data_IF_502744003961
#
_entry.id   IF_502744003961
#
_cell.length_a   1.000
_cell.length_b   1.000
_cell.length_c   1.000
_cell.angle_alpha   90.00
_cell.angle_beta   90.00
_cell.angle_gamma   90.00
#
_symmetry.space_group_name_H-M   'P 1'
#
loop_
_entity.id
_entity.type
_entity.pdbx_description
1 polymer ?
#
# COMPACT_ATOMS: atom_id res chain seq x y z
N UNK A 1 9.35 -18.90 -18.98
CA UNK A 1 7.79 -18.90 -19.36
C UNK A 1 7.22 -19.45 -18.49
N UNK A 2 6.23 -18.81 -17.42
CA UNK A 2 5.81 -18.58 -16.16
C UNK A 2 4.78 -20.08 -15.60
N UNK A 3 4.60 -20.83 -15.19
CA UNK A 3 3.81 -22.08 -14.85
C UNK A 3 2.73 -21.68 -14.45
N UNK A 4 1.57 -22.35 -15.29
CA UNK A 4 0.30 -22.07 -15.19
C UNK A 4 -0.58 -22.89 -13.45
N UNK A 5 0.08 -23.38 -13.38
CA UNK A 5 -0.07 -24.13 -12.15
C UNK A 5 0.30 -23.49 -10.97
N UNK A 6 1.75 -22.75 -10.92
CA UNK A 6 1.93 -22.15 -9.97
C UNK A 6 1.13 -20.49 -9.79
N UNK A 7 0.88 -19.93 -11.35
CA UNK A 7 0.35 -18.65 -11.41
C UNK A 7 -1.44 -19.18 -11.19
N UNK A 8 -1.61 -19.62 -10.99
CA UNK A 8 -3.58 -20.27 -10.22
C UNK A 8 -2.98 -20.48 -8.56
N UNK A 9 -2.07 -21.18 -8.38
CA UNK A 9 -1.86 -21.25 -6.88
C UNK A 9 -1.64 -19.93 -6.24
N UNK A 10 -0.68 -19.27 -6.51
CA UNK A 10 -0.59 -18.02 -6.86
C UNK A 10 -1.79 -16.76 -6.75
N UNK A 11 -2.46 -16.83 -7.88
CA UNK A 11 -3.82 -16.51 -7.70
C UNK A 11 -4.83 -16.70 -6.46
N UNK A 12 -4.95 -18.24 -6.11
CA UNK A 12 -5.77 -18.54 -4.72
C UNK A 12 -5.32 -18.31 -3.35
N UNK A 13 -3.59 -18.31 -3.42
CA UNK A 13 -3.33 -17.59 -2.57
C UNK A 13 -3.04 -16.14 -1.76
N UNK A 14 -3.84 -15.30 -3.19
CA UNK A 14 -3.85 -14.08 -3.08
C UNK A 14 -5.31 -13.46 -2.04
N UNK A 15 -6.32 -14.50 -2.16
CA UNK A 15 -7.80 -14.15 -1.80
C UNK A 15 -7.34 -14.74 -0.49
N UNK A 16 -6.59 -15.54 0.41
CA UNK A 16 -6.71 -15.85 1.89
C UNK A 16 -7.02 -14.94 2.55
N UNK A 17 -6.56 -13.96 2.61
CA UNK A 17 -6.81 -13.08 4.03
C UNK A 17 -8.47 -12.73 3.83
N UNK A 18 -8.78 -12.72 2.45
CA UNK A 18 -10.21 -12.04 2.48
C UNK A 18 -11.07 -13.25 2.64
N UNK A 19 -10.63 -14.37 2.49
CA UNK A 19 -11.65 -15.56 2.59
C UNK A 19 -11.45 -15.92 4.41
N UNK A 20 -10.54 -15.25 4.88
CA UNK A 20 -10.75 -15.45 6.56
C UNK A 20 -11.05 -14.43 7.18
N UNK A 21 -11.02 -12.56 6.50
CA UNK A 21 -11.76 -12.04 7.52
C UNK A 21 -13.31 -12.15 6.93
N UNK A 22 -13.38 -12.70 5.77
CA UNK A 22 -15.06 -12.85 5.54
C UNK A 22 -15.30 -14.49 6.68
N UNK A 23 -14.79 -15.35 6.84
CA UNK A 23 -14.82 -16.34 8.01
C UNK A 23 -15.20 -15.89 9.13
N UNK A 24 -14.36 -14.72 9.91
CA UNK A 24 -14.49 -14.26 10.87
C UNK A 24 -16.01 -13.39 11.31
N UNK A 25 -16.22 -12.21 10.03
CA UNK A 25 -17.58 -11.78 9.68
C UNK A 25 -18.59 -12.34 10.31
N UNK A 26 -18.56 -13.89 9.37
CA UNK A 26 -19.57 -14.69 9.32
C UNK A 26 -19.87 -15.47 10.82
N UNK A 27 -18.62 -15.87 11.08
CA UNK A 27 -18.72 -16.71 12.50
C UNK A 27 -19.03 -15.53 13.46
N UNK A 28 -18.90 -14.19 13.72
CA UNK A 28 -19.28 -13.08 14.31
C UNK A 28 -20.66 -12.54 14.01
N UNK A 29 -21.05 -12.68 12.47
CA UNK A 29 -22.82 -12.96 13.18
C UNK A 29 -23.51 -13.73 13.67
N UNK A 30 -22.97 -15.02 13.47
CA UNK A 30 -23.56 -16.03 14.14
C UNK A 30 -23.60 -16.17 15.45
N UNK A 31 -22.37 -15.60 16.13
CA UNK A 31 -21.74 -15.72 17.65
C UNK A 31 -22.72 -14.31 18.03
N UNK A 32 -22.70 -13.14 17.80
CA UNK A 32 -23.99 -12.05 17.61
C UNK A 32 -25.27 -12.08 17.94
N UNK A 33 -25.55 -12.79 16.74
CA UNK A 33 -27.33 -13.38 16.54
C UNK A 33 -27.71 -14.41 17.57
N UNK A 34 -27.18 -14.99 16.80
CA UNK A 34 -27.72 -16.38 17.85
C UNK A 34 -27.39 -16.56 19.10
N UNK A 35 -26.01 -17.05 19.23
CA UNK A 35 -25.57 -16.92 20.76
C UNK A 35 -26.01 -15.96 21.63
N UNK A 36 -25.55 -14.96 21.10
CA UNK A 36 -26.25 -13.97 22.29
C UNK A 36 -27.60 -13.29 22.05
N UNK A 37 -28.00 -12.48 21.00
CA UNK A 37 -29.84 -11.97 21.11
C UNK A 37 -30.06 -12.89 20.90
N UNK A 38 -30.41 -14.22 20.26
CA UNK A 38 -31.53 -15.57 20.87
C UNK A 38 -31.24 -16.05 22.26
N UNK A 39 -29.91 -16.24 22.49
CA UNK A 39 -30.26 -17.58 23.60
C UNK A 39 -29.91 -16.56 25.06
N UNK A 40 -28.74 -15.94 24.82
CA UNK A 40 -27.97 -15.41 25.86
C UNK A 40 -29.23 -13.35 26.61
N UNK A 41 -29.83 -13.08 25.66
CA UNK A 41 -30.61 -11.97 26.08
C UNK A 41 -32.08 -12.38 26.18
N UNK A 42 -32.60 -11.94 27.10
CA UNK A 42 -33.85 -12.39 27.93
C UNK A 42 -34.85 -10.93 27.85
N UNK A 43 -34.52 -10.03 27.78
CA UNK A 43 -35.47 -8.95 27.64
C UNK A 43 -35.56 -8.94 25.84
N UNK A 44 -36.66 -8.65 25.94
CA UNK A 44 -37.32 -8.31 24.42
C UNK A 44 -37.25 -7.11 23.85
N UNK A 45 -37.09 -6.13 24.69
CA UNK A 45 -36.96 -4.75 23.90
C UNK A 45 -35.35 -4.61 23.63
N UNK A 46 -34.63 -5.13 24.33
CA UNK A 46 -32.97 -4.97 24.62
C UNK A 46 -32.30 -5.78 23.39
N UNK A 47 -33.09 -7.47 23.19
CA UNK A 47 -32.93 -7.83 21.97
C UNK A 47 -33.68 -7.40 20.54
N UNK A 48 -34.37 -6.69 20.53
CA UNK A 48 -34.43 -5.85 19.17
C UNK A 48 -34.02 -4.77 19.14
N UNK A 49 -33.59 -3.79 19.73
CA UNK A 49 -32.49 -2.58 19.78
C UNK A 49 -31.24 -3.38 19.16
N UNK A 50 -30.53 -4.51 19.68
CA UNK A 50 -29.77 -4.80 19.80
C UNK A 50 -29.51 -5.30 18.38
N UNK A 51 -30.37 -5.66 18.10
CA UNK A 51 -30.65 -6.51 16.42
C UNK A 51 -30.73 -5.52 15.01
N UNK A 52 -31.43 -4.63 15.87
CA UNK A 52 -31.94 -3.89 14.78
C UNK A 52 -29.96 -2.33 14.21
N UNK A 53 -30.08 -2.17 15.50
CA UNK A 53 -28.71 -1.37 15.11
C UNK A 53 -27.58 -2.31 14.77
N UNK A 54 -27.39 -3.51 15.38
CA UNK A 54 -26.55 -4.49 14.66
C UNK A 54 -26.41 -5.01 13.10
N UNK A 55 -27.62 -5.11 12.70
CA UNK A 55 -27.78 -4.93 11.25
C UNK A 55 -27.43 -4.36 10.58
N UNK A 56 -28.15 -2.96 10.88
CA UNK A 56 -27.49 -1.49 10.23
C UNK A 56 -26.40 -1.48 9.80
N UNK A 57 -25.31 -1.49 11.16
CA UNK A 57 -23.45 -1.72 11.16
C UNK A 57 -23.26 -2.79 10.23
N UNK A 58 -23.74 -3.93 10.44
CA UNK A 58 -23.18 -5.11 9.94
C UNK A 58 -23.49 -4.99 8.42
N UNK A 59 -24.72 -4.59 7.81
CA UNK A 59 -25.12 -4.05 6.59
C UNK A 59 -24.34 -3.09 5.54
N UNK A 60 -23.81 -1.92 6.48
CA UNK A 60 -22.96 -1.11 5.75
C UNK A 60 -21.43 -1.09 5.62
N UNK A 61 -20.74 -1.78 6.51
CA UNK A 61 -19.94 -2.49 7.15
C UNK A 61 -19.49 -3.49 5.63
N UNK A 62 -20.40 -4.61 5.26
CA UNK A 62 -20.18 -5.87 4.43
C UNK A 62 -20.63 -4.97 2.80
N UNK A 63 -21.51 -3.76 2.75
CA UNK A 63 -21.37 -3.24 1.61
C UNK A 63 -19.78 -1.89 1.39
N UNK A 64 -19.33 -1.79 2.22
CA UNK A 64 -17.87 -0.91 1.93
C UNK A 64 -17.06 -1.95 1.38
N UNK A 65 -17.14 -3.48 2.90
CA UNK A 65 -15.72 -3.99 2.64
C UNK A 65 -16.13 -4.30 0.90
N UNK A 66 -17.23 -4.88 0.25
CA UNK A 66 -17.51 -5.59 -1.14
C UNK A 66 -17.12 -4.52 -1.80
N UNK A 67 -17.01 -3.25 -1.53
CA UNK A 67 -16.74 -2.06 -3.08
C UNK A 67 -15.45 -1.84 -2.46
N UNK A 68 -14.59 -1.96 -1.32
CA UNK A 68 -13.41 -1.82 -1.50
C UNK A 68 -12.69 -3.26 -2.52
N UNK A 69 -12.79 -4.63 -2.07
CA UNK A 69 -12.91 -5.77 -2.86
C UNK A 69 -13.19 -5.72 -4.79
N UNK A 70 -13.93 -5.19 -4.48
CA UNK A 70 -14.80 -5.59 -5.97
C UNK A 70 -14.29 -4.05 -7.29
N UNK A 71 -14.31 -3.05 -6.37
CA UNK A 71 -13.94 -1.85 -7.52
C UNK A 71 -12.85 -2.27 -8.11
N UNK A 72 -12.76 -1.80 -9.61
CA UNK A 72 -11.75 -1.88 -10.41
C UNK A 72 -10.14 -0.84 -10.21
N UNK A 73 -9.46 -1.50 -10.08
CA UNK A 73 -7.89 -0.41 -10.37
C UNK A 73 -8.18 0.28 -11.51
N UNK A 74 -8.30 1.55 -10.68
CA UNK A 74 -7.83 2.99 -11.76
C UNK A 74 -6.77 3.24 -12.25
N UNK A 75 -6.69 2.74 -13.71
CA UNK A 75 -5.13 2.66 -14.41
C UNK A 75 -5.31 3.93 -15.65
N UNK A 76 -3.58 4.34 -16.00
CA UNK A 76 -4.37 5.22 -16.58
C UNK A 76 -4.23 5.00 -18.27
N UNK A 77 -5.00 6.34 -19.07
CA UNK A 77 -5.63 6.41 -20.05
C UNK A 77 -4.53 6.02 -20.96
N UNK A 78 -4.93 5.69 -22.04
CA UNK A 78 -3.98 5.31 -23.30
C UNK A 78 -2.83 6.66 -23.99
N UNK A 79 -3.49 7.78 -23.25
CA UNK A 79 -2.71 8.83 -23.92
C UNK A 79 -1.33 8.86 -23.02
N UNK A 80 -0.94 8.30 -22.01
CA UNK A 80 -0.12 8.16 -21.15
C UNK A 80 0.91 6.74 -21.58
N UNK A 81 0.38 5.86 -22.27
CA UNK A 81 1.66 5.38 -23.34
C UNK A 81 2.42 5.31 -24.22
N UNK A 82 3.47 5.13 -24.39
CA UNK A 82 4.09 5.25 -25.38
C UNK A 82 4.05 4.32 -26.79
N UNK A 83 3.95 4.80 -27.84
CA UNK A 83 3.90 4.02 -28.79
C UNK A 83 5.12 3.13 -29.19
N UNK A 84 4.54 2.15 -29.63
CA UNK A 84 5.50 1.16 -29.83
C UNK A 84 6.99 1.36 -30.63
N UNK A 85 7.03 2.70 -31.61
CA UNK A 85 8.28 3.35 -32.04
C UNK A 85 9.22 4.35 -30.94
N UNK A 86 8.37 4.93 -30.23
CA UNK A 86 8.87 5.60 -29.18
C UNK A 86 10.03 4.57 -27.76
N UNK A 87 8.79 2.66 -27.66
CA UNK A 87 9.60 2.45 -26.38
C UNK A 87 10.59 1.70 -27.39
N UNK A 88 10.76 1.26 -28.43
CA UNK A 88 12.01 0.67 -29.11
C UNK A 88 12.90 1.79 -29.27
N UNK A 89 12.60 2.79 -29.75
CA UNK A 89 13.65 4.02 -29.14
C UNK A 89 14.56 4.18 -28.04
N UNK A 90 13.69 4.26 -26.91
CA UNK A 90 14.29 3.98 -25.36
C UNK A 90 14.96 2.98 -25.12
N UNK A 91 14.42 1.97 -25.74
CA UNK A 91 15.78 0.68 -25.83
C UNK A 91 16.89 0.75 -26.02
N UNK A 92 16.53 1.09 -27.49
CA UNK A 92 18.04 1.66 -28.15
C UNK A 92 19.17 2.70 -27.74
N UNK A 93 18.77 3.32 -26.97
CA UNK A 93 19.27 4.91 -27.09
C UNK A 93 20.22 4.35 -24.89
N UNK A 94 21.33 3.75 -25.89
CA UNK A 94 22.31 3.38 -24.41
C UNK A 94 23.06 4.62 -23.44
N UNK A 95 22.34 6.12 -24.16
CA UNK A 95 22.35 7.25 -22.79
C UNK A 95 21.15 7.93 -22.36
N UNK A 96 21.51 7.94 -20.85
CA UNK A 96 20.46 8.07 -19.89
C UNK A 96 20.11 9.59 -20.51
N UNK A 97 20.75 10.30 -20.52
CA UNK A 97 20.72 11.57 -20.92
C UNK A 97 19.17 12.14 -22.08
N UNK A 98 19.90 11.36 -23.17
CA UNK A 98 18.82 11.06 -24.46
C UNK A 98 17.73 10.60 -24.01
N UNK A 99 17.85 9.39 -23.02
CA UNK A 99 16.44 8.48 -22.94
C UNK A 99 15.38 9.69 -22.36
N UNK A 100 16.13 10.24 -21.17
CA UNK A 100 15.42 11.27 -20.44
C UNK A 100 14.65 12.81 -21.15
N UNK A 101 15.41 12.96 -22.14
CA UNK A 101 15.59 14.15 -23.04
C UNK A 101 14.02 13.57 -23.74
N UNK A 102 13.91 12.19 -24.45
CA UNK A 102 12.59 11.75 -25.10
C UNK A 102 11.41 11.81 -24.71
N UNK A 103 11.75 11.18 -23.35
CA UNK A 103 10.39 11.33 -22.12
C UNK A 103 10.15 12.52 -22.16
N UNK A 104 11.18 13.41 -21.67
CA UNK A 104 10.31 15.60 -21.90
C UNK A 104 10.23 15.83 -22.74
N UNK A 105 10.36 15.43 -23.95
CA UNK A 105 9.60 15.46 -25.21
C UNK A 105 7.89 15.15 -25.29
N UNK A 106 7.69 13.94 -25.20
CA UNK A 106 6.98 13.23 -25.00
C UNK A 106 6.23 13.74 -23.97
N UNK A 107 6.22 13.68 -22.54
CA UNK A 107 5.75 14.56 -21.80
C UNK A 107 5.38 15.83 -22.08
N UNK A 108 5.25 16.59 -23.11
CA UNK A 108 5.16 18.26 -22.85
C UNK A 108 3.78 18.26 -23.11
N UNK A 109 3.18 17.00 -23.47
CA UNK A 109 1.36 17.23 -23.96
C UNK A 109 0.51 17.06 -23.03
N UNK A 110 1.61 16.31 -21.44
CA UNK A 110 0.95 15.64 -20.80
C UNK A 110 0.80 16.72 -19.57
N UNK A 111 -0.24 16.60 -18.76
CA UNK A 111 -1.07 17.44 -17.46
C UNK A 111 0.11 16.80 -15.99
N UNK A 112 1.15 16.91 -16.47
CA UNK A 112 2.08 16.46 -15.33
C UNK A 112 2.75 17.81 -14.40
N UNK A 113 2.56 17.74 -12.97
CA UNK A 113 3.48 18.78 -12.28
C UNK A 113 4.52 18.22 -11.60
N UNK A 114 4.66 16.56 -11.39
CA UNK A 114 5.56 16.01 -10.60
C UNK A 114 6.55 15.65 -11.21
N UNK A 115 8.27 15.36 -10.90
CA UNK A 115 9.29 14.76 -11.21
C UNK A 115 9.68 13.46 -10.36
N UNK A 116 10.68 12.42 -10.78
CA UNK A 116 11.79 12.27 -10.17
C UNK A 116 12.31 13.04 -9.21
N UNK A 117 13.03 12.25 -8.32
CA UNK A 117 14.02 12.80 -6.93
C UNK A 117 15.32 13.70 -8.04
N UNK A 118 15.49 12.90 -9.18
CA UNK A 118 16.43 13.81 -10.35
C UNK A 118 16.25 14.66 -10.86
N UNK A 119 14.48 15.22 -11.23
CA UNK A 119 14.28 16.31 -11.74
C UNK A 119 13.71 15.20 -12.81
N UNK A 120 14.20 13.99 -13.35
CA UNK A 120 13.26 13.63 -14.60
C UNK A 120 12.24 13.11 -14.64
N UNK A 121 11.14 12.71 -16.37
CA UNK A 121 10.15 12.25 -16.25
C UNK A 121 9.77 11.11 -15.21
N UNK A 122 8.92 10.71 -14.91
CA UNK A 122 8.14 9.57 -13.59
C UNK A 122 7.96 8.77 -14.97
N UNK A 123 8.85 7.73 -15.57
CA UNK A 123 8.22 6.93 -16.50
C UNK A 123 7.47 5.19 -15.57
N UNK A 124 7.82 4.21 -16.03
CA UNK A 124 7.11 2.91 -15.99
C UNK A 124 7.26 2.21 -17.14
N UNK A 125 8.14 1.40 -16.99
CA UNK A 125 9.18 0.72 -17.97
C UNK A 125 8.74 -0.77 -17.41
N UNK A 126 7.45 -1.59 -17.00
CA UNK A 126 6.55 -2.53 -16.99
C UNK A 126 5.63 -2.30 -17.77
N UNK A 127 5.15 -1.30 -17.89
CA UNK A 127 4.27 -0.67 -18.46
C UNK A 127 4.01 0.14 -20.01
N UNK A 128 5.13 0.30 -19.83
CA UNK A 128 5.69 1.50 -21.28
C UNK A 128 5.31 3.03 -21.05
N UNK A 129 4.47 3.24 -19.77
CA UNK A 129 3.95 4.70 -19.87
C UNK A 129 4.79 5.67 -18.90
N UNK A 130 4.08 6.69 -19.19
CA UNK A 130 4.94 7.94 -18.65
C UNK A 130 3.21 7.71 -17.47
N UNK A 131 3.93 8.02 -16.35
CA UNK A 131 3.14 7.90 -14.92
C UNK A 131 2.32 9.14 -14.65
N UNK A 132 1.21 9.45 -14.55
CA UNK A 132 0.45 10.31 -14.53
C UNK A 132 0.84 10.78 -12.47
N UNK A 133 0.52 12.04 -12.42
CA UNK A 133 0.95 12.79 -11.21
C UNK A 133 0.18 11.84 -10.05
N UNK A 134 0.81 11.38 -8.35
CA UNK A 134 0.54 10.48 -7.83
C UNK A 134 0.34 9.02 -7.99
N UNK A 135 0.62 8.41 -9.61
CA UNK A 135 0.65 7.23 -10.04
C UNK A 135 1.72 6.38 -10.01
N UNK A 136 1.53 5.44 -9.22
CA UNK A 136 2.63 4.27 -9.00
C UNK A 136 2.26 2.71 -9.44
N UNK A 137 3.41 2.27 -10.15
CA UNK A 137 3.25 0.67 -10.03
C UNK A 137 3.57 -0.42 -8.97
N UNK A 138 2.16 -0.74 -8.92
CA UNK A 138 1.89 -1.91 -7.89
C UNK A 138 2.54 -3.23 -8.68
N UNK A 139 3.49 -4.46 -8.40
CA UNK A 139 3.94 -4.93 -8.57
C UNK A 139 2.87 -6.67 -8.27
N UNK A 140 2.32 -6.15 -7.54
CA UNK A 140 1.05 -7.50 -6.71
C UNK A 140 0.14 -7.20 -7.91
N UNK A 141 -0.75 -5.98 -8.08
CA UNK A 141 -1.44 -5.86 -9.53
C UNK A 141 -0.72 -6.09 -10.83
N UNK A 142 0.62 -5.63 -10.91
CA UNK A 142 0.99 -5.88 -12.12
C UNK A 142 0.76 -5.15 -13.35
N UNK A 143 0.43 -3.55 -12.76
CA UNK A 143 -0.05 -2.47 -13.21
C UNK A 143 -0.09 -0.67 -12.81
N UNK A 144 0.24 -0.13 -13.38
CA UNK A 144 0.02 1.37 -13.01
C UNK A 144 -0.93 1.47 -12.10
N UNK A 145 -1.31 1.69 -10.88
CA UNK A 145 -2.21 2.67 -10.24
C UNK A 145 -2.66 4.35 -10.13
N UNK A 146 -3.55 4.49 -10.49
CA UNK A 146 -3.94 5.83 -10.60
C UNK A 146 -4.08 6.30 -9.36
N UNK A 147 -3.76 7.45 -8.22
CA UNK A 147 -3.42 7.98 -7.15
C UNK A 147 -2.78 6.63 -5.79
N UNK A 148 -1.85 5.64 -6.26
CA UNK A 148 -1.97 4.72 -5.56
C UNK A 148 -1.53 4.72 -4.18
N UNK A 149 -2.56 4.57 -2.84
CA UNK A 149 -2.32 4.11 -1.23
C UNK A 149 -1.23 3.27 -1.26
N UNK A 150 -1.62 1.85 -1.31
CA UNK A 150 -1.12 0.98 -0.66
C UNK A 150 -1.74 -0.31 -1.76
N UNK A 151 -0.82 -1.54 -1.90
CA UNK A 151 -1.59 -2.46 -2.19
C UNK A 151 -2.16 -3.10 -0.86
N UNK A 152 -3.36 -4.12 -0.43
CA UNK A 152 -4.15 -4.00 0.76
C UNK A 152 -4.23 -5.68 0.66
N UNK A 153 -3.35 -6.65 1.41
CA UNK A 153 -3.90 -8.24 1.02
C UNK A 153 -5.30 -8.70 1.53
N UNK A 154 -5.91 -7.89 2.60
CA UNK A 154 -7.33 -7.94 3.17
C UNK A 154 -8.17 -7.43 2.51
N UNK A 155 -8.11 -6.66 1.55
CA UNK A 155 -9.07 -6.91 0.30
C UNK A 155 -8.72 -6.87 -1.03
N UNK A 156 -7.56 -8.05 -0.92
CA UNK A 156 -6.70 -8.63 -2.57
C UNK A 156 -6.87 -7.44 -3.72
N UNK A 157 -6.77 -6.03 -3.29
CA UNK A 157 -6.79 -5.34 -4.02
C UNK A 157 -5.91 -4.21 -3.34
N UNK A 158 -5.73 -3.48 -4.94
CA UNK A 158 -4.85 -1.82 -4.47
C UNK A 158 -6.29 -1.01 -4.44
N UNK A 159 -5.64 0.24 -3.05
CA UNK A 159 -6.29 1.37 -2.70
C UNK A 159 -5.35 2.24 -3.48
N UNK A 160 -6.42 2.55 -4.04
CA UNK A 160 -5.90 4.05 -4.57
C UNK A 160 -6.90 5.26 -5.39
N UNK A 161 -7.13 5.71 -6.08
CA UNK A 161 -8.12 6.56 -6.97
C UNK A 161 -9.68 6.19 -7.32
N UNK A 162 -9.64 5.24 -7.53
CA UNK A 162 -11.12 4.31 -7.76
C UNK A 162 -11.71 3.98 -6.63
N UNK A 163 -10.95 3.23 -5.39
CA UNK A 163 -11.47 3.02 -4.22
C UNK A 163 -11.36 3.50 -2.75
N UNK A 164 -10.51 4.55 -3.02
CA UNK A 164 -10.00 5.05 -1.65
C UNK A 164 -11.38 5.71 -0.77
N UNK A 165 -12.16 6.38 -1.08
CA UNK A 165 -13.14 6.98 -0.52
C UNK A 165 -13.82 5.19 0.67
N UNK A 166 -13.91 4.35 -0.18
CA UNK A 166 -15.05 3.00 0.09
C UNK A 166 -13.85 2.24 1.03
N UNK A 167 -12.06 1.96 0.78
CA UNK A 167 -11.81 1.93 2.11
C UNK A 167 -11.85 2.68 3.48
N UNK A 168 -11.82 3.98 3.48
CA UNK A 168 -12.07 4.95 4.10
C UNK A 168 -12.89 4.65 5.14
N UNK A 169 -14.38 4.37 4.37
CA UNK A 169 -15.65 3.69 4.44
C UNK A 169 -15.47 2.52 5.30
N UNK A 170 -14.60 1.46 5.01
CA UNK A 170 -14.59 0.27 5.34
C UNK A 170 -14.22 0.26 6.96
N UNK A 171 -13.24 0.75 6.44
CA UNK A 171 -12.26 1.50 8.00
C UNK A 171 -13.51 1.96 8.97
N UNK A 172 -13.91 3.28 8.68
CA UNK A 172 -15.05 3.73 9.72
C UNK A 172 -16.41 2.44 10.03
N UNK A 173 -16.60 2.53 8.93
CA UNK A 173 -17.62 1.07 9.80
C UNK A 173 -17.45 -0.11 10.38
N UNK A 174 -16.07 -0.81 9.75
CA UNK A 174 -15.18 -1.85 10.52
C UNK A 174 -15.04 -1.54 12.18
N UNK A 175 -14.66 -0.49 12.04
CA UNK A 175 -14.51 0.44 13.98
C UNK A 175 -15.63 0.62 14.52
N UNK A 176 -16.92 1.76 13.81
CA UNK A 176 -18.35 1.43 14.56
C UNK A 176 -18.67 0.09 14.74
N UNK A 177 -19.24 -1.12 13.69
CA UNK A 177 -19.14 -2.86 14.38
C UNK A 177 -18.87 -3.40 15.49
N UNK A 178 -17.22 -3.28 15.10
CA UNK A 178 -16.64 -3.59 16.56
C UNK A 178 -16.68 -2.77 17.87
N UNK A 179 -16.94 -1.49 18.03
CA UNK A 179 -16.71 -1.15 18.91
C UNK A 179 -18.44 -1.75 19.50
N UNK A 180 -19.39 -1.56 18.68
CA UNK A 180 -21.20 -1.61 18.79
C UNK A 180 -21.17 -3.28 19.63
N UNK A 181 -20.50 -3.83 18.76
CA UNK A 181 -20.30 -5.31 19.31
C UNK A 181 -19.38 -5.62 20.55
N UNK A 182 -18.29 -4.60 20.65
CA UNK A 182 -17.82 -5.35 22.23
C UNK A 182 -18.35 -4.53 23.12
N UNK A 183 -19.12 -3.28 22.70
CA UNK A 183 -20.05 -2.31 24.17
C UNK A 183 -20.85 -3.27 24.25
N UNK A 184 -21.72 -3.75 23.63
CA UNK A 184 -22.92 -4.73 23.50
C UNK A 184 -22.65 -6.31 24.49
N UNK A 185 -21.50 -6.76 24.34
CA UNK A 185 -21.16 -7.83 24.83
C UNK A 185 -20.48 -7.89 25.94
N UNK A 186 -20.02 -6.66 26.52
CA UNK A 186 -19.14 -6.46 27.65
C UNK A 186 -20.09 -6.71 28.82
N UNK A 187 -21.62 -6.62 28.81
CA UNK A 187 -22.19 -7.41 29.88
C UNK A 187 -21.92 -8.55 29.95
N UNK A 188 -22.61 -8.93 29.08
CA UNK A 188 -22.64 -10.72 29.17
C UNK A 188 -21.61 -11.66 29.44
N UNK A 189 -20.03 -10.92 28.65
CA UNK A 189 -18.31 -11.05 29.21
C UNK A 189 -18.82 -11.46 30.84
N UNK A 190 -19.18 -10.16 31.27
CA UNK A 190 -18.95 -10.03 32.98
C UNK A 190 -20.01 -10.70 33.57
N UNK A 191 -21.38 -10.92 32.52
CA UNK A 191 -22.18 -12.46 33.35
C UNK A 191 -21.51 -13.65 33.10
N UNK A 192 -20.80 -13.77 32.11
CA UNK A 192 -20.00 -14.97 32.00
C UNK A 192 -18.72 -15.75 32.68
N UNK A 193 -18.09 -14.38 33.24
CA UNK A 193 -17.34 -14.42 34.30
C UNK A 193 -17.15 -14.67 35.72
N UNK A 194 -18.82 -13.57 35.95
CA UNK A 194 -19.39 -14.29 37.68
C UNK A 194 -20.10 -15.39 37.39
N UNK A 195 -20.21 -16.19 36.72
CA UNK A 195 -21.06 -17.52 36.56
C UNK A 195 -22.70 -17.20 36.11
N UNK A 196 -23.14 -15.69 36.02
CA UNK A 196 -24.44 -15.75 35.53
C UNK A 196 -25.19 -15.67 34.84
N UNK A 197 -24.44 -16.16 33.31
CA UNK A 197 -24.72 -17.03 32.43
C UNK A 197 -25.54 -18.12 32.44
N UNK A 198 -26.70 -18.44 32.22
CA UNK A 198 -27.58 -19.70 32.24
C UNK A 198 -27.07 -20.86 31.41
N UNK A 199 -27.13 -21.92 32.39
CA UNK A 199 -26.42 -22.96 32.00
C UNK A 199 -26.77 -23.77 31.02
N UNK A 200 -27.92 -23.38 30.75
CA UNK A 200 -28.15 -23.28 28.95
C UNK A 200 -27.79 -23.14 27.77
N UNK A 201 -27.11 -22.38 27.79
CA UNK A 201 -26.42 -21.75 27.04
C UNK A 201 -25.23 -22.83 26.13
N UNK A 202 -25.00 -23.47 27.35
CA UNK A 202 -24.15 -24.97 26.99
C UNK A 202 -22.60 -24.27 26.17
N UNK A 203 -22.27 -24.80 25.21
CA UNK A 203 -21.01 -24.39 24.32
C UNK A 203 -21.07 -22.62 23.91
N UNK A 204 -22.49 -22.25 24.11
CA UNK A 204 -22.49 -20.86 23.56
C UNK A 204 -21.83 -20.05 23.83
N UNK A 205 -21.60 -19.96 25.34
CA UNK A 205 -20.96 -18.86 26.35
C UNK A 205 -19.57 -18.68 26.31
N UNK A 206 -18.94 -19.66 25.08
CA UNK A 206 -17.45 -19.37 25.05
C UNK A 206 -17.80 -18.26 23.61
N UNK A 207 -18.48 -18.93 22.11
CA UNK A 207 -18.67 -17.78 21.79
C UNK A 207 -19.00 -16.69 21.84
N UNK A 208 -19.57 -15.86 23.31
CA UNK A 208 -19.48 -14.91 23.59
C UNK A 208 -18.10 -14.29 24.29
N UNK A 209 -17.74 -15.10 24.55
CA UNK A 209 -15.91 -14.57 25.13
C UNK A 209 -15.26 -14.08 24.18
N UNK A 210 -15.55 -15.19 23.04
CA UNK A 210 -14.59 -14.80 21.45
C UNK A 210 -14.63 -13.52 20.89
N UNK A 211 -16.20 -13.28 20.88
CA UNK A 211 -16.68 -12.55 20.22
C UNK A 211 -16.63 -11.12 20.34
N UNK A 212 -16.08 -11.20 22.40
CA UNK A 212 -15.85 -9.62 22.75
C UNK A 212 -14.20 -9.53 22.58
N UNK A 213 -13.26 -10.42 23.04
CA UNK A 213 -11.92 -10.30 22.58
C UNK A 213 -11.44 -10.15 21.01
N UNK A 214 -12.41 -10.75 20.24
CA UNK A 214 -12.17 -10.35 18.80
C UNK A 214 -12.52 -8.98 18.43
N UNK A 215 -13.42 -8.28 18.97
CA UNK A 215 -14.04 -7.48 18.43
C UNK A 215 -13.38 -5.89 19.32
N UNK A 216 -13.10 -6.30 20.33
CA UNK A 216 -11.73 -5.11 21.14
C UNK A 216 -10.38 -5.42 20.73
N UNK A 217 -9.78 -5.91 20.05
CA UNK A 217 -8.52 -6.09 19.38
C UNK A 217 -8.46 -5.45 18.09
N UNK A 218 -9.85 -6.36 17.06
CA UNK A 218 -9.83 -5.47 16.21
C UNK A 218 -10.05 -3.57 15.93
N UNK A 219 -11.00 -3.50 16.85
CA UNK A 219 -11.57 -1.65 17.09
C UNK A 219 -9.67 -1.62 17.67
N UNK A 220 -8.87 -1.74 18.48
CA UNK A 220 -7.69 -1.12 18.92
C UNK A 220 -7.04 -1.15 17.58
N UNK A 221 -6.97 -2.07 16.85
CA UNK A 221 -6.18 -1.89 15.77
C UNK A 221 -6.29 -1.13 14.70
N UNK A 222 -7.97 -0.70 14.46
CA UNK A 222 -8.86 0.42 13.40
C UNK A 222 -8.83 1.43 14.17
N UNK A 223 -8.60 1.76 15.16
CA UNK A 223 -8.67 3.05 15.45
C UNK A 223 -7.16 3.66 15.03
N UNK A 224 -6.23 3.29 15.09
CA UNK A 224 -4.78 3.34 14.37
C UNK A 224 -4.77 3.97 13.31
N UNK A 225 -4.99 2.70 12.80
CA UNK A 225 -5.48 2.73 10.70
C UNK A 225 -6.43 4.08 10.65
N UNK A 226 -7.89 3.94 10.72
CA UNK A 226 -8.39 4.89 10.82
C UNK A 226 -8.22 6.18 11.33
N UNK A 227 -7.30 6.97 12.12
CA UNK A 227 -7.44 7.75 12.72
C UNK A 227 -6.03 8.12 11.83
N UNK A 228 -4.98 7.71 11.41
CA UNK A 228 -3.94 7.91 9.94
C UNK A 228 -4.59 8.46 8.69
N UNK A 229 -5.43 7.17 8.38
CA UNK A 229 -6.17 7.53 7.33
C UNK A 229 -7.05 8.74 6.78
N UNK A 230 -7.89 9.14 8.06
CA UNK A 230 -8.33 10.24 8.30
C UNK A 230 -7.26 11.19 8.37
N UNK A 231 -6.34 11.65 8.82
CA UNK A 231 -5.47 12.78 9.00
C UNK A 231 -4.56 12.50 7.31
N UNK A 232 -4.32 11.69 6.69
CA UNK A 232 -3.85 11.91 5.02
C UNK A 232 -5.00 12.41 4.66
N UNK A 233 -6.28 12.07 4.46
CA UNK A 233 -7.49 12.47 3.81
C UNK A 233 -7.41 13.93 4.02
N UNK A 234 -7.49 14.77 5.48
CA UNK A 234 -7.43 15.77 5.90
C UNK A 234 -6.00 16.51 5.08
N UNK A 235 -4.99 15.72 5.06
CA UNK A 235 -3.68 16.49 4.43
C UNK A 235 -3.36 16.53 2.36
N UNK A 236 -4.76 15.70 2.20
CA UNK A 236 -4.40 15.16 0.83
C UNK A 236 -3.60 14.56 0.17
N UNK A 237 -2.94 13.77 1.19
CA UNK A 237 -1.52 13.27 1.20
C UNK A 237 -1.79 11.40 0.51
N UNK A 238 -1.35 10.89 0.30
CA UNK A 238 -1.52 9.31 0.04
C UNK A 238 -0.47 8.85 1.17
N UNK A 239 -0.40 7.42 1.60
CA UNK A 239 0.35 6.32 2.56
C UNK A 239 1.73 6.99 1.58
N UNK A 240 1.96 6.35 0.29
CA UNK A 240 3.38 6.97 -0.52
C UNK A 240 4.04 8.16 -0.39
N UNK A 241 2.84 9.42 -0.66
CA UNK A 241 3.59 10.43 -0.32
C UNK A 241 3.59 11.04 1.09
N UNK A 242 3.26 10.58 1.96
CA UNK A 242 3.68 10.65 3.83
C UNK A 242 4.97 10.10 3.69
N UNK A 243 5.72 9.01 3.09
CA UNK A 243 6.89 8.60 3.14
C UNK A 243 7.96 8.91 2.63
N UNK A 244 7.52 9.22 1.30
CA UNK A 244 8.17 10.46 -0.35
C UNK A 244 7.62 11.26 -0.24
N UNK A 245 8.21 12.88 0.22
CA UNK A 245 7.93 14.34 -0.33
C UNK A 245 7.51 13.75 -2.52
N UNK A 246 6.52 14.25 -2.96
CA UNK A 246 6.30 14.46 -3.91
C UNK A 246 7.26 15.87 -4.34
N UNK A 247 8.04 15.09 -6.20
CA UNK A 247 8.72 16.38 -6.12
C UNK A 247 8.37 17.11 -7.21
N UNK A 248 8.21 18.47 -6.54
CA UNK A 248 7.31 19.77 -8.13
C UNK A 248 8.64 20.25 -8.77
N UNK A 249 8.54 21.16 -9.53
CA UNK A 249 9.21 21.47 -10.30
C UNK A 249 9.70 22.85 -9.88
N UNK A 250 9.47 23.55 -8.41
CA UNK A 250 9.71 24.14 -7.26
C UNK A 250 11.00 23.63 -6.15
N UNK A 251 10.84 22.06 -6.13
CA UNK A 251 11.34 20.82 -5.18
C UNK A 251 10.47 20.47 -4.78
N UNK A 252 10.68 19.53 -3.37
CA UNK A 252 10.09 18.56 -2.68
C UNK A 252 8.59 19.44 -1.93
N UNK A 253 7.96 19.32 -2.14
CA UNK A 253 6.33 20.01 -1.47
C UNK A 253 5.57 18.60 -0.72
N UNK A 254 5.46 18.64 0.36
CA UNK A 254 4.53 17.92 0.95
C UNK A 254 3.16 18.10 0.86
N UNK A 255 2.74 19.36 0.85
CA UNK A 255 1.83 19.99 0.93
C UNK A 255 1.68 20.20 -0.86
N UNK A 256 2.10 20.07 -1.42
CA UNK A 256 1.54 20.42 -2.98
C UNK A 256 0.45 20.13 -3.72
N UNK A 257 -0.36 18.96 -3.03
CA UNK A 257 -1.48 19.04 -3.62
C UNK A 257 -2.98 19.32 -2.33
N UNK A 258 -2.37 19.74 -1.50
CA UNK A 258 -2.91 20.22 -0.22
C UNK A 258 -3.72 21.73 -0.47
N UNK A 259 -5.03 21.35 -0.42
CA UNK A 259 -6.02 22.71 -0.76
C UNK A 259 -7.25 23.03 0.61
N UNK A 260 -6.49 22.79 1.85
CA UNK A 260 -7.44 22.96 2.85
C UNK A 260 -8.28 21.61 3.07
N UNK A 261 -8.71 21.82 4.38
CA UNK A 261 -9.02 20.21 5.02
C UNK A 261 -10.39 19.72 4.46
N UNK A 262 -11.58 21.34 4.27
CA UNK A 262 -12.98 21.10 3.37
C UNK A 262 -12.85 20.54 1.68
N UNK A 263 -11.98 20.92 1.29
CA UNK A 263 -11.77 20.69 -0.36
C UNK A 263 -10.50 19.41 -0.48
N UNK A 264 -10.19 19.02 0.61
CA UNK A 264 -9.41 18.06 0.44
C UNK A 264 -10.79 16.35 0.84
N UNK A 265 -11.06 16.48 1.84
CA UNK A 265 -12.66 16.26 2.50
C UNK A 265 -13.42 15.90 0.97
N UNK A 266 -13.61 16.90 0.11
CA UNK A 266 -14.37 16.63 -0.86
C UNK A 266 -13.88 16.00 -2.39
N UNK A 267 -12.30 16.28 -2.41
CA UNK A 267 -11.44 15.41 -3.44
C UNK A 267 -11.70 13.83 -3.04
N UNK A 268 -12.21 13.52 -1.77
CA UNK A 268 -12.48 11.93 -1.95
C UNK A 268 -13.85 11.86 -1.53
N UNK A 269 -14.50 12.42 -0.76
CA UNK A 269 -16.05 12.18 -0.57
C UNK A 269 -17.29 12.88 -1.54
N UNK A 270 -16.78 13.86 -2.37
CA UNK A 270 -17.14 14.79 -3.24
C UNK A 270 -18.33 15.79 -2.82
N UNK A 271 -18.92 16.79 -3.58
CA UNK A 271 -19.76 17.52 -3.40
C UNK A 271 -21.06 17.57 -2.09
N UNK A 272 -21.65 16.49 -2.66
CA UNK A 272 -23.23 15.70 -2.21
C UNK A 272 -22.82 15.21 -0.70
N UNK A 273 -22.96 15.62 0.36
CA UNK A 273 -22.52 15.41 1.40
C UNK A 273 -23.77 13.89 1.81
N UNK A 274 -24.94 14.24 1.25
CA UNK A 274 -25.79 12.94 1.76
C UNK A 274 -25.03 12.16 1.07
N UNK A 275 -23.96 11.78 0.30
CA UNK A 275 -23.88 10.41 -0.08
C UNK A 275 -22.37 10.41 0.44
N UNK A 276 -21.50 10.71 1.34
CA UNK A 276 -20.32 10.80 2.33
C UNK A 276 -20.22 9.61 2.99
N UNK A 277 -21.28 9.12 3.74
CA UNK A 277 -21.40 7.89 4.51
C UNK A 277 -21.95 6.83 3.75
N UNK A 278 -22.18 6.58 2.09
CA UNK A 278 -22.57 6.13 1.20
C UNK A 278 -21.44 4.83 0.54
N UNK A 279 -21.22 4.19 0.85
CA UNK A 279 -20.03 3.34 -0.43
C UNK A 279 -20.86 3.63 -1.50
N UNK A 280 -20.69 4.64 -2.29
CA UNK A 280 -20.56 4.87 -3.48
C UNK A 280 -19.83 6.19 -4.56
N UNK A 281 -19.45 5.64 -5.81
CA UNK A 281 -17.83 6.54 -6.30
C UNK A 281 -18.40 7.66 -6.14
N UNK A 282 -18.14 8.97 -5.67
CA UNK A 282 -18.34 10.40 -5.39
C UNK A 282 -17.12 11.20 -5.48
N UNK A 283 -15.78 10.71 -5.57
CA UNK A 283 -14.31 11.11 -5.50
C UNK A 283 -14.42 11.91 -6.40
N UNK A 284 -13.97 13.13 -6.96
CA UNK A 284 -13.49 14.04 -7.81
C UNK A 284 -12.49 13.91 -8.85
N UNK A 285 -12.28 15.11 -9.97
CA UNK A 285 -11.52 13.87 -10.99
C UNK A 285 -11.49 13.80 -11.65
N UNK A 286 -10.66 12.65 -12.48
CA UNK A 286 -10.41 11.65 -13.16
C UNK A 286 -9.37 10.67 -12.75
N UNK A 287 -8.42 10.89 -11.58
CA UNK A 287 -7.49 10.56 -10.85
C UNK A 287 -5.68 10.51 -12.11
N UNK A 288 -6.28 11.22 -12.74
CA UNK A 288 -5.17 11.60 -14.05
C UNK A 288 -4.40 13.19 -13.67
N UNK A 289 -5.19 13.85 -13.28
CA UNK A 289 -4.88 15.48 -12.95
C UNK A 289 -5.55 15.94 -11.69
N UNK A 290 -4.48 16.14 -11.00
CA UNK A 290 -4.87 16.62 -9.22
C UNK A 290 -4.73 18.77 -9.60
N UNK A 291 -5.79 19.01 -8.55
CA UNK A 291 -4.99 20.51 -8.64
C UNK A 291 -4.28 20.69 -7.39
N UNK A 292 -3.35 21.42 -7.69
CA UNK A 292 -2.60 21.84 -6.79
C UNK A 292 -2.65 23.23 -5.91
N UNK A 293 -1.48 23.37 -4.85
CA UNK A 293 -2.00 24.61 -3.84
C UNK A 293 -1.21 25.73 -4.86
N UNK A 294 -0.26 25.61 -5.46
CA UNK A 294 0.33 26.76 -6.84
C UNK A 294 0.01 25.95 -7.77
N UNK A 295 -0.77 27.20 -8.46
CA UNK A 295 -0.94 26.94 -9.85
C UNK A 295 -0.05 27.17 -10.68
N UNK A 296 0.45 26.16 -11.70
CA UNK A 296 1.84 26.60 -12.78
C UNK A 296 1.00 26.72 -13.86
N UNK A 297 1.91 28.11 -14.36
CA UNK A 297 1.95 28.42 -15.34
C UNK A 297 2.89 27.13 -16.85
N UNK A 298 2.06 26.97 -17.52
CA UNK A 298 3.04 25.38 -18.20
C UNK A 298 3.89 26.43 -19.06
N UNK A 299 3.89 27.80 -19.11
CA UNK A 299 4.63 28.36 -20.09
C UNK A 299 6.22 28.69 -19.64
N UNK A 300 6.31 28.81 -18.33
CA UNK A 300 7.83 29.12 -17.58
C UNK A 300 8.38 27.90 -17.31
N UNK A 301 9.79 28.33 -17.78
CA UNK A 301 10.92 27.72 -17.62
C UNK A 301 10.89 27.20 -15.86
N UNK A 302 11.56 25.92 -15.95
CA UNK A 302 11.71 25.19 -14.18
C UNK A 302 12.60 26.12 -14.07
N UNK A 303 12.88 26.68 -12.57
CA UNK A 303 13.20 27.70 -11.73
C UNK A 303 14.55 27.12 -11.99
N UNK A 304 15.55 27.63 -12.80
CA UNK A 304 17.35 26.99 -12.57
C UNK A 304 17.95 27.51 -11.21
N UNK A 305 17.95 26.97 -10.15
CA UNK A 305 18.57 26.90 -9.09
C UNK A 305 19.92 26.85 -9.36
N UNK A 306 20.55 27.75 -9.51
CA UNK A 306 21.93 27.91 -9.24
C UNK A 306 22.00 27.57 -7.52
N UNK A 307 22.80 26.92 -7.33
CA UNK A 307 23.21 26.77 -5.68
C UNK A 307 22.85 28.39 -5.23
N UNK A 308 21.86 28.49 -4.46
CA UNK A 308 21.97 29.56 -3.60
C UNK A 308 22.89 29.45 -2.61
N UNK A 309 24.00 30.34 -2.48
CA UNK A 309 24.90 31.08 -1.36
C UNK A 309 23.92 31.10 0.12
N UNK A 310 23.93 30.45 0.86
CA UNK A 310 23.38 30.55 2.20
C UNK A 310 23.87 31.97 2.71
N UNK A 311 23.50 32.76 2.65
CA UNK A 311 23.79 33.98 3.74
C UNK A 311 22.69 33.94 5.16
N UNK A 312 23.53 33.23 6.30
CA UNK A 312 22.93 33.26 7.83
C UNK A 312 22.15 34.73 8.21
N UNK A 313 20.91 34.95 8.34
CA UNK A 313 20.38 35.50 9.50
C UNK A 313 19.06 35.81 9.52
N UNK A 314 18.43 34.87 10.28
CA UNK A 314 17.37 35.41 10.83
C UNK A 314 16.99 34.08 12.51
N UNK A 315 16.52 34.25 12.77
CA UNK A 315 16.28 32.79 13.95
C UNK A 315 14.97 33.10 14.49
N UNK A 316 14.22 31.89 14.16
CA UNK A 316 13.32 31.28 15.07
C UNK A 316 12.55 30.23 14.24
N UNK A 317 13.20 28.52 14.21
CA UNK A 317 12.38 27.97 14.61
C UNK A 317 12.91 26.20 15.37
N UNK A 318 12.70 26.09 16.55
CA UNK A 318 12.93 25.45 17.55
C UNK A 318 12.29 24.18 17.30
N UNK A 319 13.14 23.39 16.47
CA UNK A 319 13.20 21.98 16.18
C UNK A 319 14.17 21.06 17.02
N UNK A 320 13.75 20.13 17.72
CA UNK A 320 14.35 18.83 18.51
C UNK A 320 14.97 18.05 17.28
N UNK A 321 16.15 17.24 17.01
CA UNK A 321 16.91 16.72 16.12
C UNK A 321 18.41 16.44 16.91
N UNK A 322 18.19 14.92 16.75
CA UNK A 322 19.62 14.16 17.62
C UNK A 322 20.07 14.60 15.85
N UNK A 323 21.42 15.04 15.93
CA UNK A 323 21.76 15.25 15.27
C UNK A 323 22.91 14.04 14.42
N UNK A 324 22.42 12.76 13.88
CA UNK A 324 23.21 12.13 12.85
C UNK A 324 22.97 12.56 11.87
N UNK A 325 23.79 13.26 10.72
CA UNK A 325 23.64 13.08 9.10
C UNK A 325 24.16 11.82 8.54
N UNK A 326 23.36 10.87 7.90
CA UNK A 326 23.87 9.61 7.60
C UNK A 326 24.02 10.44 6.06
N UNK A 327 25.33 9.65 5.51
CA UNK A 327 25.72 10.05 4.16
C UNK A 327 24.46 9.51 2.70
N UNK A 328 24.34 10.78 1.97
CA UNK A 328 23.35 10.01 0.71
C UNK A 328 23.85 9.69 -0.25
N UNK A 329 23.28 8.16 0.24
CA UNK A 329 23.44 7.40 -1.18
C UNK A 329 22.99 7.76 -2.57
N UNK A 330 23.60 8.32 -3.33
CA UNK A 330 22.88 8.44 -4.69
C UNK A 330 22.88 7.32 -5.72
N UNK A 331 21.56 6.67 -5.34
CA UNK A 331 21.86 5.09 -6.43
C UNK A 331 20.07 5.43 -6.68
N UNK A 332 19.69 5.86 -7.81
CA UNK A 332 18.38 5.54 -8.31
C UNK A 332 17.83 4.10 -8.14
N UNK A 333 17.76 3.05 -7.25
CA UNK A 333 17.51 1.85 -7.85
C UNK A 333 15.93 1.73 -6.87
N UNK A 334 15.01 1.88 -7.74
CA UNK A 334 14.03 1.26 -7.56
C UNK A 334 14.16 -0.04 -7.21
N UNK A 335 13.69 -0.90 -6.41
CA UNK A 335 13.92 -2.35 -6.06
C UNK A 335 13.28 -3.17 -6.59
N UNK A 336 14.44 -3.28 -7.38
CA UNK A 336 14.61 -4.43 -8.57
C UNK A 336 15.78 -5.50 -8.89
N UNK A 337 16.32 -6.00 -7.87
CA UNK A 337 17.02 -6.40 -7.87
C UNK A 337 17.15 -8.05 -6.53
N UNK A 338 16.16 -8.73 -6.50
CA UNK A 338 15.87 -9.87 -5.99
C UNK A 338 15.35 -10.76 -6.80
N UNK A 339 15.33 -11.27 -7.94
CA UNK A 339 14.58 -12.27 -9.06
C UNK A 339 15.56 -12.07 -9.96
N UNK A 340 16.13 -12.08 -10.77
CA UNK A 340 16.94 -11.41 -12.25
C UNK A 340 17.72 -12.16 -12.51
N UNK A 341 18.58 -12.61 -11.83
CA UNK A 341 20.32 -13.17 -11.76
C UNK A 341 19.74 -14.12 -13.41
N UNK A 342 19.90 -14.08 -14.09
CA UNK A 342 20.33 -14.80 -15.20
C UNK A 342 21.17 -14.54 -16.09
N UNK A 343 22.41 -14.77 -16.10
CA UNK A 343 23.32 -15.15 -17.22
C UNK A 343 23.27 -13.23 -18.48
N UNK A 344 25.07 -12.81 -17.30
CA UNK A 344 26.22 -12.78 -18.49
C UNK A 344 27.29 -12.84 -17.89
N UNK A 345 28.56 -13.53 -16.98
CA UNK A 345 29.84 -13.75 -17.19
C UNK A 345 29.96 -15.43 -18.09
N UNK A 346 30.98 -14.64 -18.84
CA UNK A 346 31.70 -15.51 -19.82
C UNK A 346 32.02 -14.97 -20.86
N UNK A 347 33.46 -14.60 -20.44
CA UNK A 347 34.26 -13.92 -22.01
C UNK A 347 35.10 -12.45 -21.23
N UNK A 348 35.88 -12.46 -21.70
CA UNK A 348 37.15 -12.00 -21.35
C UNK A 348 38.12 -11.88 -20.13
N UNK A 349 39.10 -11.93 -19.82
CA UNK A 349 40.72 -12.14 -20.75
C UNK A 349 41.55 -12.63 -19.39
N UNK A 350 42.96 -13.48 -20.81
CA UNK A 350 43.86 -13.39 -20.36
C UNK A 350 44.86 -12.35 -20.39
N UNK A 351 45.80 -12.21 -19.53
CA UNK A 351 46.91 -11.06 -19.49
C UNK A 351 47.88 -10.69 -18.61
N UNK A 352 48.51 -11.84 -18.23
CA UNK A 352 50.23 -11.41 -18.17
C UNK A 352 50.25 -10.81 -16.43
N UNK A 353 51.08 -11.43 -15.18
CA UNK A 353 52.15 -10.27 -14.77
C UNK A 353 52.25 -11.19 -13.71
N UNK A 354 53.98 -11.67 -14.44
CA UNK A 354 55.37 -12.37 -13.75
C UNK A 354 55.77 -11.85 -12.82
N UNK A 355 56.11 -13.19 -11.46
CA UNK A 355 57.53 -13.08 -10.75
C UNK A 355 57.32 -12.29 -9.32
N UNK A 356 57.12 -13.44 -8.52
CA UNK A 356 58.27 -13.31 -6.96
C UNK A 356 58.37 -14.46 -6.25
N UNK A 357 59.16 -15.20 -6.70
CA UNK A 357 59.85 -16.33 -5.54
C UNK A 357 60.03 -15.62 -4.36
N UNK A 358 59.58 -16.36 -3.34
CA UNK A 358 60.89 -16.34 -2.35
C UNK A 358 60.28 -17.40 -1.11
N UNK A 359 60.78 -18.76 -1.25
CA UNK A 359 60.84 -19.53 0.07
C UNK A 359 60.89 -20.16 0.85
N UNK A 360 60.54 -21.24 1.55
CA UNK A 360 60.70 -22.07 2.51
C UNK A 360 59.79 -21.93 3.75
N UNK A 361 59.13 -23.59 4.45
CA UNK A 361 59.71 -24.24 4.51
C UNK A 361 58.64 -25.48 5.04
N UNK A 362 59.40 -26.69 4.30
CA UNK A 362 59.18 -28.28 4.19
C UNK A 362 58.54 -29.04 6.19
N UNK A 363 57.34 -29.29 5.99
CA UNK A 363 57.28 -30.83 6.91
C UNK A 363 56.49 -31.98 6.53
N UNK A 364 57.07 -32.89 5.97
CA UNK A 364 55.80 -34.13 5.33
C UNK A 364 56.00 -35.37 6.67
N UNK A 365 55.36 -36.91 6.01
CA UNK A 365 54.50 -37.17 6.88
C UNK A 365 55.02 -38.36 7.72
N UNK A 366 53.61 -39.05 8.26
CA UNK A 366 53.76 -40.55 8.18
C UNK A 366 51.75 -40.73 7.89
N UNK A 367 51.47 -41.70 7.29
CA UNK A 367 52.14 -43.02 6.74
C UNK A 367 50.35 -43.67 6.55
N UNK A 368 50.87 -44.42 5.36
CA UNK A 368 50.21 -45.71 4.77
C UNK A 368 48.86 -46.03 5.50
N UNK A 369 47.37 -46.58 4.82
CA UNK A 369 47.36 -48.32 4.41
C UNK A 369 46.66 -47.93 3.11
N UNK A 370 46.53 -48.94 2.38
CA UNK A 370 45.56 -49.30 1.31
C UNK A 370 44.66 -50.65 1.81
N UNK A 371 43.92 -51.12 1.66
CA UNK A 371 43.15 -52.84 1.26
C UNK A 371 42.37 -52.03 0.38
N UNK A 372 42.41 -52.87 -0.56
CA UNK A 372 41.76 -53.57 -1.76
C UNK A 372 40.84 -54.45 -1.44
N UNK A 373 39.51 -54.85 -1.90
CA UNK A 373 39.06 -56.53 -2.23
C UNK A 373 37.51 -56.99 -2.45
N UNK A 374 37.20 -56.90 -3.21
CA UNK A 374 36.25 -57.52 -4.27
C UNK A 374 34.83 -57.29 -4.33
N UNK A 375 34.09 -57.77 -4.95
CA UNK A 375 32.69 -58.42 -5.20
C UNK A 375 32.34 -59.78 -5.23
N UNK A 376 31.65 -60.42 -4.27
CA UNK A 376 30.91 -61.42 -5.02
C UNK A 376 29.50 -61.45 -4.47
N UNK A 377 28.27 -62.16 -5.73
CA UNK A 377 26.68 -62.36 -5.07
C UNK A 377 25.79 -61.09 -4.89
#
# INVERSE_FOLDING_TARGET
MSNPVLNFCIRLMKWLPVVFITLIVLWSYYAYVVEMCVFAITSLPQKVIYLVLYHIFFLIFVWSYYQTIFAPVGRPSQEFYLSKADVDRLEHEDREDRQQQHLAQMAKDLPLVTRTIGGSIRYCEPCQLIKPDRCHHCSMCGTCVLKMDHHCPWVNNCVGYSNYKFFVLFLGYGLLYCIYVAGTSVEYFIKFWNKELDDTIGNGRFHILFLFFAAAMFSISLVSLFGYHLYLVFSNRTTLESFRTPMFRHGPDKDGFNLGSTNNLKEVFGEDRRLWFLPVFTSLGDGLKFPTRVQYDPTEPAPTDSPATESPDSPDSVGFGDGMSFPTRRTSEDSHQLLNDRQRWAEEGEGDVSDRETALTTVQPPGRSRVHVEAET
#
